data_IF_979588971785
#
_entry.id   IF_979588971785
#
_cell.length_a   1.000
_cell.length_b   1.000
_cell.length_c   1.000
_cell.angle_alpha   90.00
_cell.angle_beta   90.00
_cell.angle_gamma   90.00
#
_symmetry.space_group_name_H-M   'P 1'
#
loop_
_entity.id
_entity.type
_entity.pdbx_description
1 polymer ?
#
# COMPACT_ATOMS: atom_id res chain seq x y z
N UNK A 1 27.57 -7.91 24.67
CA UNK A 1 26.77 -7.02 23.74
C UNK A 1 27.54 -5.69 23.75
N UNK A 2 28.19 -5.55 22.59
CA UNK A 2 28.86 -4.11 22.65
C UNK A 2 28.07 -3.13 22.25
N UNK A 3 28.61 -1.85 22.52
CA UNK A 3 27.84 -0.72 22.34
C UNK A 3 28.12 -0.20 20.82
N UNK A 4 29.12 -0.46 20.43
CA UNK A 4 29.03 -0.47 18.96
C UNK A 4 28.18 -0.91 18.21
N UNK A 5 28.12 -2.53 18.09
CA UNK A 5 26.94 -3.23 17.54
C UNK A 5 25.40 -2.22 17.95
N UNK A 6 25.44 -1.80 19.06
CA UNK A 6 24.06 -1.38 19.06
C UNK A 6 23.65 0.08 18.49
N UNK A 7 24.39 0.92 18.16
CA UNK A 7 24.71 1.82 17.77
C UNK A 7 24.67 1.95 16.20
N UNK A 8 25.42 0.96 15.97
CA UNK A 8 25.20 0.59 14.02
C UNK A 8 23.56 0.41 14.03
N UNK A 9 23.37 -0.87 14.49
CA UNK A 9 21.37 -0.96 14.64
C UNK A 9 20.70 0.24 14.50
N UNK A 10 20.83 1.18 15.31
CA UNK A 10 20.05 2.01 15.46
C UNK A 10 20.06 3.20 14.32
N UNK A 11 21.36 3.17 13.49
CA UNK A 11 21.97 3.76 12.67
C UNK A 11 21.08 3.26 11.35
N UNK A 12 20.91 1.77 11.10
CA UNK A 12 20.65 1.58 9.70
C UNK A 12 19.21 1.46 10.15
N UNK A 13 18.18 1.63 11.27
CA UNK A 13 17.02 1.44 11.56
C UNK A 13 16.76 3.24 10.80
N UNK A 14 17.71 4.00 11.60
CA UNK A 14 17.30 5.61 10.78
C UNK A 14 17.02 5.89 9.83
N UNK A 15 18.17 5.59 8.88
CA UNK A 15 18.60 5.35 7.30
C UNK A 15 17.45 4.94 6.48
N UNK A 16 17.10 3.68 7.01
CA UNK A 16 15.92 3.14 6.21
C UNK A 16 14.48 3.23 6.54
N UNK A 17 14.64 4.14 7.56
CA UNK A 17 13.31 5.02 7.75
C UNK A 17 12.44 4.07 7.93
N UNK A 18 12.46 2.58 8.57
CA UNK A 18 11.41 1.63 8.65
C UNK A 18 10.43 2.33 9.79
N UNK A 19 8.81 2.28 9.42
CA UNK A 19 8.00 2.47 10.42
C UNK A 19 7.24 1.01 10.95
N UNK A 20 7.10 0.82 12.20
CA UNK A 20 6.18 -0.21 12.32
C UNK A 20 4.54 -0.06 13.18
N UNK A 21 3.80 -0.71 12.99
CA UNK A 21 2.65 -0.98 13.03
C UNK A 21 1.75 -2.04 13.41
N UNK A 22 1.67 -2.17 15.11
CA UNK A 22 1.15 -3.60 14.94
C UNK A 22 1.68 -4.53 14.96
N UNK A 23 1.79 -5.49 14.28
CA UNK A 23 2.45 -6.74 13.80
C UNK A 23 2.96 -6.66 12.34
N UNK A 24 2.90 -5.28 11.87
CA UNK A 24 3.48 -4.99 10.55
C UNK A 24 4.37 -3.91 10.42
N UNK A 25 5.55 -3.90 9.75
CA UNK A 25 6.27 -3.44 9.73
C UNK A 25 6.56 -2.46 7.90
N UNK A 26 6.91 -1.21 7.63
CA UNK A 26 6.79 -0.60 6.74
C UNK A 26 8.56 -0.18 6.36
N UNK A 27 8.27 -0.10 5.44
CA UNK A 27 9.80 0.84 4.75
C UNK A 27 9.73 2.53 4.73
N UNK A 28 8.43 2.41 5.33
CA UNK A 28 8.52 4.19 5.47
C UNK A 28 6.52 4.44 5.42
N UNK A 29 6.33 5.57 5.03
CA UNK A 29 4.89 5.95 5.23
C UNK A 29 4.83 5.93 3.79
N UNK A 30 3.81 5.72 3.32
CA UNK A 30 3.04 5.71 1.71
C UNK A 30 4.03 4.78 1.02
N UNK A 31 4.33 3.56 1.66
CA UNK A 31 4.98 2.87 1.19
C UNK A 31 4.11 1.25 0.73
N UNK A 32 3.28 0.97 0.12
CA UNK A 32 2.45 -0.31 0.15
C UNK A 32 3.42 -1.17 0.23
N UNK A 33 2.82 -2.11 0.35
CA UNK A 33 3.82 -3.92 1.09
C UNK A 33 2.63 -5.11 0.42
N UNK A 34 2.86 -6.22 -0.12
CA UNK A 34 2.06 -7.21 -0.23
C UNK A 34 2.37 -8.10 1.19
N UNK A 35 0.85 -8.47 1.75
CA UNK A 35 1.12 -9.16 2.76
C UNK A 35 0.21 -10.59 2.56
N UNK A 36 1.15 -11.59 1.77
CA UNK A 36 0.40 -12.98 1.32
C UNK A 36 0.13 -13.87 2.54
N UNK A 37 0.42 -13.67 3.73
CA UNK A 37 0.02 -14.22 4.66
C UNK A 37 -1.58 -13.61 5.51
N UNK A 38 -1.56 -12.53 5.02
CA UNK A 38 -3.08 -11.94 5.84
C UNK A 38 -4.14 -12.81 4.93
N UNK A 39 -5.27 -13.03 6.07
CA UNK A 39 -6.25 -13.82 5.68
C UNK A 39 -7.24 -13.72 4.44
N UNK A 40 -7.24 -12.12 4.38
CA UNK A 40 -8.03 -11.58 3.05
C UNK A 40 -7.55 -10.24 2.11
N UNK A 41 -6.81 -10.05 3.01
CA UNK A 41 -6.11 -8.42 1.85
C UNK A 41 -4.79 -8.71 1.60
N UNK A 42 -4.53 -8.60 0.29
CA UNK A 42 -3.62 -8.68 -0.37
C UNK A 42 -2.21 -7.63 -0.31
N UNK A 43 -3.06 -6.53 0.67
CA UNK A 43 -1.41 -5.40 0.49
C UNK A 43 -2.40 -4.77 2.30
N UNK A 44 -0.99 -4.18 2.17
CA UNK A 44 -1.19 -2.97 3.40
C UNK A 44 -0.14 -1.67 3.20
N UNK A 45 -0.76 -0.97 3.45
CA UNK A 45 0.08 0.54 3.55
C UNK A 45 -0.10 1.04 5.19
N UNK A 46 1.14 1.61 5.40
CA UNK A 46 1.11 3.04 6.76
C UNK A 46 1.38 4.02 6.14
N UNK A 47 -0.24 4.98 5.84
CA UNK A 47 -0.40 6.18 4.98
C UNK A 47 -0.39 7.14 6.10
N UNK A 48 0.23 8.34 5.35
CA UNK A 48 0.54 9.27 5.98
C UNK A 48 0.37 10.62 5.39
N UNK A 49 -0.96 11.33 5.73
CA UNK A 49 -1.45 12.61 4.76
C UNK A 49 -2.33 13.64 5.76
N UNK A 50 -1.57 14.61 6.08
CA UNK A 50 -1.69 16.29 6.33
C UNK A 50 -1.74 15.99 8.27
N UNK A 51 -0.71 15.40 8.30
CA UNK A 51 -0.06 14.90 9.65
C UNK A 51 -1.17 13.99 10.09
N UNK A 52 -2.74 13.09 9.48
CA UNK A 52 -2.34 12.23 10.09
C UNK A 52 -2.06 10.69 9.60
N UNK A 53 -2.25 9.50 10.38
CA UNK A 53 -1.49 8.16 10.15
C UNK A 53 -2.51 7.16 10.40
N UNK A 54 -2.40 6.15 9.35
CA UNK A 54 -3.39 5.55 9.42
C UNK A 54 -2.35 4.29 9.11
N UNK A 55 -2.71 3.01 9.28
CA UNK A 55 -2.92 1.73 8.89
C UNK A 55 -4.41 1.35 8.32
N UNK A 56 -3.79 1.19 6.82
CA UNK A 56 -4.62 0.52 5.73
C UNK A 56 -4.22 -0.69 4.85
N UNK A 57 -5.39 -1.84 4.90
CA UNK A 57 -5.25 -2.79 3.70
C UNK A 57 -6.13 -2.64 3.18
N UNK A 58 -5.76 -3.27 1.96
CA UNK A 58 -6.73 -2.78 0.94
C UNK A 58 -6.38 -4.42 -0.32
N UNK A 59 -6.99 -4.35 -1.41
CA UNK A 59 -7.18 -5.24 -1.81
C UNK A 59 -7.57 -6.71 -1.70
N UNK A 60 -7.88 -7.88 -2.46
CA UNK A 60 -7.72 -9.02 -2.19
C UNK A 60 -7.46 -10.11 -2.82
N UNK A 61 -7.15 -10.75 -1.30
CA UNK A 61 -6.00 -12.31 -1.79
C UNK A 61 -6.85 -13.38 -2.82
N UNK A 62 -5.75 -13.25 -3.71
CA UNK A 62 -6.24 -14.23 -5.10
C UNK A 62 -6.66 -13.34 -6.02
N UNK A 63 -6.95 -12.19 -5.85
CA UNK A 63 -7.66 -11.18 -6.70
C UNK A 63 -6.15 -10.04 -7.30
N UNK A 64 -5.76 -10.23 -9.03
CA UNK A 64 -4.35 -9.52 -9.20
C UNK A 64 -4.61 -8.03 -9.42
N UNK A 65 -6.30 -7.78 -9.78
CA UNK A 65 -6.36 -6.50 -10.87
C UNK A 65 -6.02 -6.48 -11.80
N UNK A 66 -6.17 -5.30 -12.45
CA UNK A 66 -5.43 -5.37 -14.00
C UNK A 66 -4.26 -4.67 -13.90
N UNK A 67 -3.37 -4.06 -12.70
CA UNK A 67 -1.71 -3.58 -12.61
C UNK A 67 -1.79 -1.90 -13.31
N UNK A 68 -0.62 -2.05 -13.83
CA UNK A 68 -0.51 -0.49 -14.79
C UNK A 68 -0.87 -0.32 -15.82
N UNK A 69 -1.73 0.58 -16.17
CA UNK A 69 -2.06 0.74 -17.46
C UNK A 69 -1.22 0.54 -18.93
N UNK A 70 -1.12 -0.21 -19.69
CA UNK A 70 -0.15 -0.71 -20.85
C UNK A 70 -0.41 -0.47 -21.95
N UNK A 71 -0.05 -0.27 -23.07
CA UNK A 71 -0.27 0.09 -24.88
C UNK A 71 -1.17 -1.33 -25.23
N UNK A 72 -1.23 -2.76 -24.52
CA UNK A 72 -1.72 -3.99 -24.94
C UNK A 72 -2.80 -4.33 -24.21
N UNK A 73 -3.62 -2.78 -23.65
CA UNK A 73 -4.78 -3.36 -22.78
C UNK A 73 -5.65 -3.67 -23.54
N UNK A 74 -6.61 -4.23 -23.70
CA UNK A 74 -8.14 -4.65 -23.85
C UNK A 74 -8.85 -3.84 -24.07
N UNK A 75 -9.87 -4.37 -24.83
CA UNK A 75 -11.27 -3.40 -24.65
C UNK A 75 -11.75 -4.13 -22.99
N UNK A 76 -11.98 -5.09 -22.91
CA UNK A 76 -12.57 -5.83 -21.58
C UNK A 76 -11.49 -5.39 -20.78
N UNK A 77 -10.04 -5.15 -20.44
CA UNK A 77 -9.70 -4.54 -19.46
C UNK A 77 -9.55 -3.48 -19.32
N UNK A 78 -9.28 -1.95 -19.53
CA UNK A 78 -10.00 -1.13 -20.20
C UNK A 78 -11.43 -0.91 -19.40
N UNK A 79 -12.24 -1.62 -19.79
CA UNK A 79 -13.72 -1.18 -19.05
C UNK A 79 -13.44 -1.54 -17.70
N UNK A 80 -12.99 -2.80 -17.01
CA UNK A 80 -12.95 -3.17 -15.77
C UNK A 80 -11.92 -2.13 -14.81
N UNK A 81 -10.96 -1.28 -15.07
CA UNK A 81 -10.13 -0.48 -14.32
C UNK A 81 -10.93 0.86 -14.68
N UNK A 82 -11.71 1.35 -15.68
CA UNK A 82 -13.06 2.65 -15.32
C UNK A 82 -14.09 2.16 -14.27
N UNK A 83 -14.35 0.89 -14.53
CA UNK A 83 -15.73 0.38 -14.14
C UNK A 83 -15.14 0.59 -12.38
N UNK A 84 -14.22 0.01 -11.95
CA UNK A 84 -13.41 -0.01 -10.40
C UNK A 84 -13.00 1.87 -10.15
N UNK A 85 -12.98 2.66 -11.12
CA UNK A 85 -12.57 4.24 -11.32
C UNK A 85 -13.86 4.53 -10.59
N UNK A 86 -14.88 4.35 -11.20
CA UNK A 86 -16.21 5.22 -11.62
C UNK A 86 -16.90 4.45 -10.00
N UNK A 87 -16.94 2.88 -9.89
CA UNK A 87 -17.64 2.67 -8.51
C UNK A 87 -17.05 3.63 -7.93
N UNK A 88 -15.79 3.58 -7.61
CA UNK A 88 -14.87 4.05 -6.05
C UNK A 88 -14.59 5.34 -6.30
N UNK A 89 -14.84 6.21 -6.73
CA UNK A 89 -14.56 7.62 -7.48
C UNK A 89 -14.45 8.41 -6.10
N UNK A 90 -15.79 8.38 -5.34
CA UNK A 90 -15.82 9.13 -4.18
C UNK A 90 -14.41 9.03 -2.55
N UNK A 91 -14.43 7.29 -3.23
CA UNK A 91 -13.07 6.98 -1.85
C UNK A 91 -12.42 7.55 -2.61
N UNK A 92 -11.86 7.52 -3.63
CA UNK A 92 -10.32 7.32 -4.38
C UNK A 92 -9.85 9.20 -4.26
N UNK A 93 -11.18 9.70 -4.20
CA UNK A 93 -10.76 11.41 -4.24
C UNK A 93 -10.46 11.95 -2.19
N UNK A 94 -10.83 10.84 -1.45
CA UNK A 94 -10.38 11.07 -0.03
C UNK A 94 -8.53 10.85 0.23
N UNK A 95 -8.16 10.65 -0.88
CA UNK A 95 -6.75 10.48 -0.68
C UNK A 95 -6.27 9.30 -0.17
N UNK A 96 -4.91 9.57 0.45
CA UNK A 96 -3.68 8.35 1.27
C UNK A 96 -4.44 7.76 2.33
N UNK A 97 -5.84 8.42 2.60
CA UNK A 97 -6.42 7.82 4.07
C UNK A 97 -7.44 6.68 3.51
N UNK A 98 -7.72 6.54 2.24
CA UNK A 98 -8.84 5.26 1.83
C UNK A 98 -8.12 4.48 1.46
N UNK A 99 -8.91 3.50 1.32
CA UNK A 99 -8.43 2.33 1.06
C UNK A 99 -8.20 1.98 -0.43
N UNK A 100 -9.32 2.84 -1.45
CA UNK A 100 -9.34 2.60 -2.38
C UNK A 100 -8.62 3.31 -3.47
N UNK A 101 -8.02 4.62 -2.58
CA UNK A 101 -6.58 5.05 -2.99
C UNK A 101 -5.55 4.68 -3.50
N UNK A 102 -5.48 3.66 -2.65
CA UNK A 102 -4.26 2.94 -2.73
C UNK A 102 -4.16 1.50 -3.71
N UNK A 103 -5.53 1.11 -3.30
CA UNK A 103 -6.19 -0.03 -4.39
C UNK A 103 -6.48 0.14 -5.95
N UNK A 104 -6.79 1.75 -6.51
CA UNK A 104 -6.35 2.40 -7.72
C UNK A 104 -4.79 2.58 -8.32
N UNK A 105 -4.24 2.96 -7.24
CA UNK A 105 -2.66 3.25 -7.54
C UNK A 105 -2.23 1.70 -7.80
N UNK A 106 -2.21 0.48 -6.96
CA UNK A 106 -1.59 -0.40 -7.05
C UNK A 106 -1.90 -1.83 -7.78
N UNK A 107 -2.96 -1.98 -7.95
CA UNK A 107 -3.85 -2.71 -8.23
C UNK A 107 -4.14 -2.09 -9.72
N UNK A 108 -5.33 -0.92 -9.84
CA UNK A 108 -5.94 -0.78 -10.80
C UNK A 108 -5.37 0.84 -11.87
#
# INVERSE_FOLDING_TARGET
MNDLNYAINIFKSILKKEVSRGKETFQGYNKPKRTPKHPTKSHAVLARDDGETKLIRFGQQGVSGEGDPSKSDTKAEKARRKAFKDRHKKNIKRGKISAAYWANKVKW
#
